data_IF_521002668712
#
_entry.id   IF_521002668712
#
_cell.length_a   1.000
_cell.length_b   1.000
_cell.length_c   1.000
_cell.angle_alpha   90.00
_cell.angle_beta   90.00
_cell.angle_gamma   90.00
#
_symmetry.space_group_name_H-M   'P 1'
#
loop_
_entity.id
_entity.type
_entity.pdbx_description
1 polymer ?
#
# COMPACT_ATOMS: atom_id res chain seq x y z
N UNK A 1 -6.16 7.41 -12.79
CA UNK A 1 -6.64 8.75 -12.53
C UNK A 1 -6.46 8.74 -10.61
N UNK A 2 -6.14 9.58 -10.55
CA UNK A 2 -6.05 9.97 -8.68
C UNK A 2 -7.35 10.09 -7.75
N UNK A 3 -7.76 9.36 -6.88
CA UNK A 3 -9.18 9.59 -6.71
C UNK A 3 -9.62 10.87 -5.69
N UNK A 4 -10.36 11.46 -6.22
CA UNK A 4 -10.70 12.90 -6.48
C UNK A 4 -10.50 13.17 -5.03
N UNK A 5 -10.25 14.66 -4.42
CA UNK A 5 -10.28 15.45 -3.25
C UNK A 5 -11.84 15.57 -2.77
N UNK A 6 -11.19 14.62 -1.25
CA UNK A 6 -12.64 14.54 -0.37
C UNK A 6 -11.76 14.65 1.05
N UNK A 7 -12.82 14.58 1.64
CA UNK A 7 -12.06 14.70 3.64
C UNK A 7 -11.27 13.80 3.99
N UNK A 8 -11.89 12.16 3.68
CA UNK A 8 -10.63 11.05 3.59
C UNK A 8 -10.85 9.92 2.61
N UNK A 9 -10.08 9.11 3.00
CA UNK A 9 -9.79 7.91 1.80
C UNK A 9 -9.60 6.41 3.01
N UNK A 10 -10.10 5.62 2.83
CA UNK A 10 -10.72 4.62 3.43
C UNK A 10 -10.60 3.46 2.58
N UNK A 11 -9.66 1.96 3.25
CA UNK A 11 -10.32 0.87 2.26
C UNK A 11 -11.16 -0.18 3.20
N UNK A 12 -12.03 -0.85 2.50
CA UNK A 12 -13.52 -1.28 3.17
C UNK A 12 -13.61 -2.57 2.21
N UNK A 13 -14.30 -3.52 2.71
CA UNK A 13 -14.78 -4.54 1.97
C UNK A 13 -15.90 -4.92 1.02
N UNK A 14 -16.82 -4.04 1.55
CA UNK A 14 -17.70 -3.71 0.55
C UNK A 14 -17.90 -2.61 0.20
N UNK A 15 -18.23 -2.24 -0.85
CA UNK A 15 -18.07 -0.53 -1.55
C UNK A 15 -20.04 -0.16 -1.60
N UNK A 16 -20.73 -1.32 -1.35
CA UNK A 16 -22.30 -0.52 -1.26
C UNK A 16 -22.56 -0.50 0.15
N UNK A 17 -21.96 -1.58 1.38
CA UNK A 17 -22.15 -1.31 2.53
C UNK A 17 -20.84 -0.83 3.24
N UNK A 18 -20.10 0.12 3.30
CA UNK A 18 -18.79 0.53 3.53
C UNK A 18 -18.94 0.49 4.90
N UNK A 19 -18.40 -0.80 5.79
CA UNK A 19 -18.06 -1.01 6.82
C UNK A 19 -16.25 -0.53 7.11
N UNK A 20 -16.39 0.07 8.23
CA UNK A 20 -15.12 0.72 8.46
C UNK A 20 -14.72 0.02 9.45
N UNK A 21 -12.43 -0.36 9.60
CA UNK A 21 -12.04 -1.17 10.60
C UNK A 21 -12.23 -0.23 11.85
N UNK A 22 -12.39 -0.59 13.12
CA UNK A 22 -12.09 -0.09 14.07
C UNK A 22 -11.45 1.17 14.46
N UNK A 23 -10.24 0.74 13.72
CA UNK A 23 -9.02 1.73 13.44
C UNK A 23 -9.20 2.90 12.80
N UNK A 24 -9.72 2.53 11.89
CA UNK A 24 -10.05 3.54 10.41
C UNK A 24 -11.12 4.27 11.13
N UNK A 25 -12.66 3.73 11.76
CA UNK A 25 -13.34 4.52 12.23
C UNK A 25 -12.58 5.37 13.17
N UNK A 26 -11.97 5.20 14.38
CA UNK A 26 -11.41 6.65 15.23
C UNK A 26 -10.47 7.25 14.75
N UNK A 27 -10.07 6.91 13.56
CA UNK A 27 -8.88 7.77 12.96
C UNK A 27 -10.02 8.86 12.49
N UNK A 28 -11.24 8.87 11.67
CA UNK A 28 -11.70 9.31 10.77
C UNK A 28 -12.62 10.52 11.59
N UNK A 29 -13.01 9.95 12.50
CA UNK A 29 -14.26 10.53 13.62
C UNK A 29 -13.56 11.09 14.86
N UNK A 30 -12.33 10.83 15.18
CA UNK A 30 -11.80 11.35 16.88
C UNK A 30 -10.79 12.19 16.39
N UNK A 31 -9.77 11.69 15.43
CA UNK A 31 -8.81 12.19 14.57
C UNK A 31 -8.77 13.44 13.77
N UNK A 32 -9.72 12.95 12.75
CA UNK A 32 -10.04 13.80 11.33
C UNK A 32 -11.19 14.74 11.83
N UNK A 33 -12.04 14.53 13.01
CA UNK A 33 -12.96 14.87 13.80
C UNK A 33 -13.93 15.35 12.23
N UNK A 34 -14.22 14.51 11.36
CA UNK A 34 -15.23 13.90 10.48
C UNK A 34 -16.60 14.25 10.51
N UNK A 35 -17.34 15.26 10.09
CA UNK A 35 -19.11 15.57 10.40
C UNK A 35 -19.95 15.21 9.24
N UNK A 36 -21.01 15.23 9.76
CA UNK A 36 -22.03 14.83 8.76
C UNK A 36 -22.64 15.42 7.45
N UNK A 37 -22.38 14.88 6.43
CA UNK A 37 -22.60 15.98 5.46
C UNK A 37 -20.95 15.82 4.28
N UNK A 38 -19.90 15.61 5.37
CA UNK A 38 -18.29 15.60 4.66
C UNK A 38 -18.26 14.16 3.52
N UNK A 39 -17.57 14.69 2.45
CA UNK A 39 -17.35 14.24 1.89
C UNK A 39 -16.20 12.79 1.56
N UNK A 40 -16.04 11.35 1.74
CA UNK A 40 -14.82 10.76 2.33
C UNK A 40 -15.23 9.59 0.63
N UNK A 41 -13.98 9.21 0.61
CA UNK A 41 -13.83 8.01 -0.47
C UNK A 41 -13.34 6.41 -0.01
N UNK A 42 -14.26 5.63 -0.01
CA UNK A 42 -13.95 4.49 -0.09
C UNK A 42 -13.19 3.17 -1.38
N UNK A 43 -12.36 2.70 -1.26
CA UNK A 43 -11.89 1.80 -1.62
C UNK A 43 -11.59 -0.04 -1.30
N UNK A 44 -12.16 -0.68 -2.04
CA UNK A 44 -11.27 -2.12 -2.22
C UNK A 44 -9.67 -2.73 -2.44
N UNK A 45 -9.16 -1.25 -2.16
CA UNK A 45 -7.92 -1.74 -2.76
C UNK A 45 -7.06 -2.60 -3.61
N UNK A 46 -8.50 -3.00 -4.89
CA UNK A 46 -8.33 -4.11 -5.79
C UNK A 46 -7.98 -2.92 -7.50
N UNK A 47 -8.46 -1.67 -7.05
CA UNK A 47 -8.44 -0.61 -8.12
C UNK A 47 -10.34 -0.04 -7.90
N UNK A 48 -10.70 -0.55 -7.27
CA UNK A 48 -12.44 0.17 -7.34
C UNK A 48 -12.61 1.03 -5.99
N UNK A 49 -13.22 2.18 -6.15
CA UNK A 49 -13.43 2.93 -5.12
C UNK A 49 -14.46 3.66 -5.82
N UNK A 50 -15.59 4.37 -4.59
CA UNK A 50 -16.70 5.08 -4.95
C UNK A 50 -16.26 6.56 -3.86
N UNK A 51 -17.57 7.21 -4.04
CA UNK A 51 -18.08 8.35 -3.27
C UNK A 51 -18.58 7.94 -2.07
N UNK A 52 -18.64 8.33 -0.90
CA UNK A 52 -19.38 8.43 0.46
C UNK A 52 -19.60 9.73 1.29
N UNK A 53 -21.22 9.59 1.37
CA UNK A 53 -21.07 10.99 2.52
C UNK A 53 -20.91 10.26 3.80
N UNK A 54 -20.29 11.07 4.91
CA UNK A 54 -20.37 11.12 6.19
C UNK A 54 -22.24 11.01 6.69
N UNK A 55 -22.91 9.58 6.77
CA UNK A 55 -24.07 9.69 7.76
C UNK A 55 -24.04 9.83 8.96
N UNK A 56 -25.40 9.67 9.78
CA UNK A 56 -25.83 9.45 11.12
C UNK A 56 -24.87 8.51 12.02
N UNK A 57 -24.68 7.13 11.07
CA UNK A 57 -24.51 5.88 12.21
C UNK A 57 -22.90 5.27 10.86
N UNK A 58 -22.10 5.90 9.97
CA UNK A 58 -21.06 5.72 9.41
C UNK A 58 -21.07 6.53 7.57
N UNK A 59 -20.50 5.55 7.34
CA UNK A 59 -20.17 6.34 5.69
C UNK A 59 -21.75 5.57 4.94
N UNK A 60 -21.91 6.91 3.89
CA UNK A 60 -23.25 6.35 3.35
C UNK A 60 -22.84 6.64 1.91
N UNK A 61 -23.34 5.37 0.63
CA UNK A 61 -22.68 5.38 -0.69
C UNK A 61 -23.07 6.39 -1.34
N UNK A 62 -22.73 7.58 -2.12
CA UNK A 62 -22.89 9.10 -2.81
C UNK A 62 -22.04 8.77 -3.91
N UNK A 63 -22.94 7.82 -5.26
CA UNK A 63 -22.19 7.82 -6.49
C UNK A 63 -22.15 6.28 -6.79
N UNK A 64 -21.42 6.27 -8.34
CA UNK A 64 -21.18 4.76 -8.60
C UNK A 64 -20.02 4.81 -7.96
N UNK A 65 -19.84 3.09 -8.10
CA UNK A 65 -18.24 2.25 -8.07
C UNK A 65 -17.35 2.86 -9.62
N UNK A 66 -16.52 3.47 -9.19
CA UNK A 66 -15.37 4.10 -10.62
C UNK A 66 -14.42 2.63 -10.54
N UNK A 67 -13.81 2.24 -11.36
CA UNK A 67 -12.73 1.40 -12.04
C UNK A 67 -11.58 2.26 -12.31
N UNK A 68 -10.58 1.75 -11.31
CA UNK A 68 -8.93 2.78 -11.84
C UNK A 68 -8.40 1.42 -12.48
N UNK A 69 -7.85 1.55 -13.58
CA UNK A 69 -7.08 0.62 -14.25
C UNK A 69 -5.97 0.78 -13.57
N UNK A 70 -5.63 -0.55 -13.61
CA UNK A 70 -3.59 -0.64 -12.99
C UNK A 70 -3.07 -0.33 -13.83
N UNK A 71 -1.36 -0.29 -13.04
CA UNK A 71 -0.22 0.61 -14.12
C UNK A 71 -0.15 -0.46 -15.06
N UNK A 72 0.15 -0.76 -16.78
CA UNK A 72 0.52 -0.98 -17.55
C UNK A 72 2.37 -0.59 -17.90
N UNK A 73 3.19 -1.13 -18.21
CA UNK A 73 3.46 -2.51 -17.00
C UNK A 73 3.63 -2.49 -15.99
N UNK A 74 2.92 -3.08 -15.19
CA UNK A 74 2.83 -2.98 -13.31
C UNK A 74 4.58 -3.26 -12.91
N UNK A 75 4.23 -2.02 -11.60
CA UNK A 75 6.18 -1.32 -11.27
C UNK A 75 6.09 -2.14 -10.07
N UNK A 76 7.18 -3.67 -9.83
CA UNK A 76 7.44 -4.11 -8.57
C UNK A 76 8.66 -3.46 -8.25
N UNK A 77 9.21 -3.19 -7.22
CA UNK A 77 10.58 -3.09 -6.19
C UNK A 77 10.55 -4.43 -5.36
N UNK A 78 12.20 -4.60 -5.16
CA UNK A 78 13.03 -5.55 -4.39
C UNK A 78 13.99 -4.28 -3.49
N UNK A 79 13.62 -4.15 -1.97
CA UNK A 79 14.56 -3.55 -1.45
C UNK A 79 15.40 -4.52 -0.68
N UNK A 80 16.85 -4.35 0.08
CA UNK A 80 17.61 -4.46 0.76
C UNK A 80 17.39 -4.58 1.88
N UNK A 81 16.52 -5.41 3.02
CA UNK A 81 16.45 -4.78 4.51
C UNK A 81 17.68 -4.45 5.26
N UNK A 82 16.97 -3.23 6.18
CA UNK A 82 18.64 -2.64 6.38
C UNK A 82 17.82 -2.34 8.21
N UNK A 83 18.37 -1.90 9.20
CA UNK A 83 18.59 -1.44 10.48
C UNK A 83 17.45 -0.94 10.19
N UNK A 84 16.86 -0.73 11.74
CA UNK A 84 15.79 0.30 12.43
C UNK A 84 14.38 0.92 11.38
N UNK A 85 13.85 1.53 11.36
CA UNK A 85 12.65 2.26 10.98
C UNK A 85 13.00 2.17 9.56
N UNK A 86 13.93 1.64 8.73
CA UNK A 86 14.18 2.50 7.12
C UNK A 86 13.12 1.17 6.16
N UNK A 87 12.77 0.03 7.05
CA UNK A 87 12.11 -0.53 5.93
C UNK A 87 10.46 0.09 5.55
N UNK A 88 9.97 0.46 6.90
CA UNK A 88 8.92 1.37 7.04
C UNK A 88 8.81 2.32 6.03
N UNK A 89 9.25 2.95 6.27
CA UNK A 89 9.89 4.37 5.14
C UNK A 89 9.75 3.77 4.20
N UNK A 90 10.73 3.33 3.29
CA UNK A 90 10.28 2.57 1.64
C UNK A 90 9.26 2.04 1.93
N UNK A 91 8.61 1.43 2.26
CA UNK A 91 7.14 0.38 1.60
C UNK A 91 6.62 1.89 1.86
N UNK A 92 6.77 2.94 2.50
CA UNK A 92 5.90 4.17 3.29
C UNK A 92 5.63 4.78 1.28
N UNK A 93 7.01 5.17 1.13
CA UNK A 93 7.31 5.87 -0.16
C UNK A 93 6.76 5.25 -1.47
N UNK A 94 7.40 3.81 -1.48
CA UNK A 94 7.25 3.42 -3.12
C UNK A 94 5.71 2.87 -3.07
N UNK A 95 4.95 3.23 -1.80
CA UNK A 95 2.99 2.92 -2.19
C UNK A 95 2.52 4.36 -2.54
N UNK A 96 3.28 5.53 -2.05
CA UNK A 96 3.17 7.21 -2.19
C UNK A 96 3.15 6.98 -3.62
N UNK A 97 4.06 6.36 -4.13
CA UNK A 97 4.48 6.15 -5.61
C UNK A 97 3.54 5.47 -6.61
N UNK A 98 2.40 4.87 -6.03
CA UNK A 98 2.35 3.78 -6.71
C UNK A 98 2.51 2.59 -7.36
N UNK A 99 3.68 2.08 -6.05
CA UNK A 99 4.29 0.86 -6.73
C UNK A 99 3.54 -0.41 -6.90
N UNK A 100 3.22 -1.37 -7.80
CA UNK A 100 2.34 -2.36 -7.25
C UNK A 100 2.95 -3.86 -6.40
N UNK A 101 3.57 -4.01 -6.58
CA UNK A 101 4.96 -4.63 -5.12
C UNK A 101 6.06 -4.62 -4.70
N UNK A 102 5.89 -4.25 -3.50
CA UNK A 102 7.25 -4.22 -2.68
C UNK A 102 7.38 -5.61 -1.85
N UNK A 103 9.06 -5.62 -1.89
CA UNK A 103 9.54 -6.97 -1.69
C UNK A 103 10.71 -6.91 -0.73
N UNK A 104 10.41 -7.27 0.63
CA UNK A 104 11.99 -6.86 0.89
C UNK A 104 12.69 -7.87 0.40
N UNK A 105 14.19 -7.70 0.79
CA UNK A 105 14.92 -8.56 0.40
C UNK A 105 16.23 -8.82 0.93
N UNK A 106 16.77 -10.23 1.47
CA UNK A 106 18.07 -10.13 2.10
C UNK A 106 19.25 -10.47 0.86
N UNK A 107 20.37 -10.02 0.98
CA UNK A 107 21.66 -9.98 0.14
C UNK A 107 22.93 -10.29 1.06
N UNK A 108 23.92 -10.78 0.05
CA UNK A 108 25.00 -11.09 1.16
C UNK A 108 25.66 -10.04 2.15
N UNK A 109 25.05 -8.99 1.99
CA UNK A 109 25.32 -7.75 3.15
C UNK A 109 24.47 -7.15 4.00
N UNK A 110 23.41 -7.93 3.20
CA UNK A 110 22.27 -7.70 4.63
C UNK A 110 22.29 -8.76 5.74
N UNK A 111 22.89 -7.57 7.11
CA UNK A 111 23.19 -7.85 8.40
C UNK A 111 21.26 -8.15 9.48
N UNK A 112 20.56 -7.40 8.85
CA UNK A 112 18.98 -7.80 9.34
C UNK A 112 18.38 -9.09 8.75
N UNK A 113 18.29 -10.27 9.77
CA UNK A 113 17.49 -11.32 9.53
C UNK A 113 16.44 -11.23 10.13
N UNK A 114 15.17 -11.81 9.97
CA UNK A 114 14.05 -11.53 10.84
C UNK A 114 13.99 -12.96 10.62
N UNK A 115 13.93 -13.92 12.40
CA UNK A 115 13.63 -15.09 12.46
C UNK A 115 12.12 -15.48 12.24
N UNK A 116 11.64 -16.78 12.39
CA UNK A 116 10.41 -16.46 11.88
C UNK A 116 8.99 -16.49 12.97
N UNK A 117 9.61 -16.22 14.20
CA UNK A 117 8.84 -15.31 15.08
C UNK A 117 8.60 -13.56 14.65
N UNK A 118 9.25 -13.41 14.68
CA UNK A 118 10.07 -11.70 13.90
C UNK A 118 9.21 -11.42 12.78
N UNK A 119 9.86 -12.49 11.31
CA UNK A 119 8.96 -12.12 10.00
C UNK A 119 7.23 -11.94 10.34
N UNK A 120 6.66 -12.60 10.38
CA UNK A 120 5.31 -12.40 10.79
C UNK A 120 4.73 -10.84 11.51
N UNK A 121 5.13 -10.67 12.17
CA UNK A 121 5.46 -8.97 13.06
C UNK A 121 5.56 -7.88 12.23
N UNK A 122 7.32 -8.29 11.36
CA UNK A 122 7.54 -7.37 11.03
C UNK A 122 6.54 -6.75 9.42
N UNK A 123 6.24 -8.22 9.08
CA UNK A 123 5.67 -8.02 7.64
C UNK A 123 3.98 -7.64 7.51
N UNK A 124 3.02 -7.88 9.37
CA UNK A 124 2.04 -7.51 9.33
C UNK A 124 2.25 -6.00 9.37
N UNK A 125 2.94 -4.85 9.87
CA UNK A 125 3.38 -4.08 9.94
C UNK A 125 4.10 -3.11 8.80
N UNK A 126 4.57 -3.91 7.55
CA UNK A 126 4.88 -3.50 6.81
C UNK A 126 3.36 -3.34 5.55
N UNK A 127 2.33 -4.31 6.39
CA UNK A 127 1.09 -4.53 5.54
C UNK A 127 -0.04 -2.78 6.16
N UNK A 128 0.60 -2.57 7.31
CA UNK A 128 -0.32 -1.87 7.75
C UNK A 128 0.11 -0.15 7.40
N UNK A 129 1.65 -0.49 7.47
CA UNK A 129 2.24 1.01 6.99
C UNK A 129 2.20 1.47 5.44
N UNK A 130 2.11 -0.14 4.57
CA UNK A 130 1.36 0.22 3.09
C UNK A 130 -0.26 1.01 3.10
N UNK A 131 -0.65 0.02 3.57
CA UNK A 131 -2.52 0.64 3.88
C UNK A 131 -2.27 1.82 4.40
N UNK A 132 -1.98 2.37 4.83
CA UNK A 132 -2.08 3.67 5.97
C UNK A 132 -1.59 4.43 4.75
N UNK A 133 -0.30 4.53 4.31
CA UNK A 133 -0.18 5.24 3.08
C UNK A 133 -0.96 5.49 1.75
N UNK A 134 -1.13 4.03 1.50
CA UNK A 134 -2.48 4.24 0.05
C UNK A 134 -3.45 5.16 0.72
N UNK A 135 -4.06 5.11 1.82
CA UNK A 135 -4.99 6.01 2.27
C UNK A 135 -4.52 7.72 2.22
N UNK A 136 -3.35 7.98 2.60
CA UNK A 136 -3.13 8.86 2.94
C UNK A 136 -3.05 10.03 0.93
N UNK A 137 -1.79 9.15 0.58
CA UNK A 137 -1.82 9.19 -0.56
C UNK A 137 -3.29 8.76 -1.70
N UNK A 138 -4.78 8.93 -0.82
CA UNK A 138 -6.10 8.19 -1.67
C UNK A 138 -5.81 7.30 -2.94
N UNK A 139 -5.16 6.09 -3.29
CA UNK A 139 -5.02 4.93 -3.88
C UNK A 139 -5.61 4.17 -4.03
N UNK A 140 -6.06 3.84 -5.14
CA UNK A 140 -7.84 2.91 -5.27
C UNK A 140 -6.99 1.45 -5.15
N UNK A 141 -5.51 1.43 -5.35
CA UNK A 141 -4.83 -0.01 -5.41
C UNK A 141 -3.88 0.18 -4.33
N UNK A 142 -4.01 -1.71 -3.05
CA UNK A 142 -3.14 -1.54 -3.03
C UNK A 142 -1.66 -2.14 -3.06
N UNK A 143 -0.55 -2.05 -2.84
CA UNK A 143 0.90 -2.71 -3.24
C UNK A 143 0.78 -3.89 -2.59
N UNK A 144 0.97 -5.17 -3.44
CA UNK A 144 1.09 -6.45 -2.76
C UNK A 144 2.34 -6.50 -2.14
N UNK A 145 2.08 -6.64 -0.81
CA UNK A 145 3.73 -6.90 0.05
C UNK A 145 4.02 -8.55 0.00
N UNK A 146 5.23 -8.44 -0.93
CA UNK A 146 5.60 -9.82 -0.94
C UNK A 146 6.61 -10.27 0.23
N UNK A 147 6.97 -11.69 0.30
CA UNK A 147 7.47 -12.35 1.25
C UNK A 147 9.19 -12.28 1.06
N UNK A 148 9.62 -11.61 2.15
CA UNK A 148 11.41 -11.51 1.87
C UNK A 148 11.89 -13.29 1.45
N UNK A 149 12.72 -12.82 0.00
CA UNK A 149 13.16 -13.30 -0.15
C UNK A 149 15.11 -13.22 -0.66
N UNK A 150 15.68 -14.17 -1.47
CA UNK A 150 17.16 -13.77 -1.65
C UNK A 150 17.18 -12.58 -2.98
N UNK A 151 18.06 -12.31 -3.41
CA UNK A 151 18.05 -11.47 -4.70
C UNK A 151 17.87 -12.47 -5.80
N UNK A 152 18.53 -13.76 -6.28
CA UNK A 152 18.56 -14.06 -7.35
C UNK A 152 16.69 -14.90 -7.23
N UNK A 153 15.89 -15.01 -6.21
CA UNK A 153 14.57 -15.35 -5.78
C UNK A 153 14.05 -13.74 -6.48
N UNK A 154 14.19 -12.85 -5.93
CA UNK A 154 13.77 -11.06 -6.20
C UNK A 154 13.66 -11.27 -8.12
N UNK A 155 15.09 -11.37 -8.50
CA UNK A 155 15.45 -11.18 -9.85
C UNK A 155 14.55 -12.60 -10.73
N UNK A 156 14.30 -13.73 -10.48
CA UNK A 156 13.43 -14.85 -10.79
C UNK A 156 11.91 -14.42 -10.97
N UNK A 157 11.50 -13.84 -9.68
CA UNK A 157 10.30 -13.38 -9.69
C UNK A 157 9.54 -12.45 -10.18
N UNK A 158 10.50 -11.23 -10.74
CA UNK A 158 10.06 -10.01 -11.37
C UNK A 158 9.97 -10.48 -13.19
N UNK A 159 10.66 -11.84 -13.38
CA UNK A 159 10.85 -12.38 -14.68
C UNK A 159 12.24 -11.76 -15.86
N UNK A 160 11.49 -11.98 -17.18
CA UNK A 160 12.26 -11.66 -18.24
C UNK A 160 11.79 -10.01 -18.51
N UNK A 161 11.34 -9.26 -17.46
CA UNK A 161 10.89 -8.04 -17.97
C UNK A 161 12.43 -7.05 -17.62
N UNK A 162 12.35 -5.76 -18.24
CA UNK A 162 12.78 -4.79 -17.59
C UNK A 162 13.67 -4.78 -16.50
N UNK A 163 14.68 -5.40 -15.88
CA UNK A 163 15.08 -5.42 -14.84
C UNK A 163 16.15 -4.06 -14.40
N UNK A 164 15.69 -3.20 -14.01
CA UNK A 164 17.04 -2.46 -13.27
C UNK A 164 17.31 -2.54 -11.71
N UNK A 165 18.72 -2.80 -11.81
CA UNK A 165 19.61 -2.85 -10.27
C UNK A 165 20.13 -1.04 -10.09
N UNK A 166 19.58 -0.85 -9.01
CA UNK A 166 20.36 0.21 -8.53
C UNK A 166 21.73 0.50 -7.78
N UNK A 167 23.01 -0.15 -8.61
CA UNK A 167 23.59 0.06 -8.21
C UNK A 167 24.80 1.23 -8.74
N UNK A 168 25.69 1.71 -7.48
CA UNK A 168 26.16 2.96 -7.77
C UNK A 168 27.53 2.95 -8.92
N UNK A 169 27.82 2.21 -9.04
CA UNK A 169 28.81 2.28 -10.84
C UNK A 169 28.13 2.12 -11.97
N UNK A 170 26.82 1.79 -12.00
CA UNK A 170 25.81 2.21 -13.09
C UNK A 170 25.76 1.23 -14.16
N UNK A 171 26.30 -0.05 -13.61
CA UNK A 171 26.61 -1.14 -14.50
C UNK A 171 25.59 -1.83 -14.73
N UNK A 172 25.55 -2.67 -16.21
CA UNK A 172 24.33 -3.35 -16.51
C UNK A 172 24.96 -4.38 -15.19
N UNK A 173 23.16 -5.34 -15.00
CA UNK A 173 23.77 -6.18 -14.25
C UNK A 173 23.18 -7.14 -15.13
N UNK A 174 24.29 -8.18 -15.64
CA UNK A 174 24.63 -9.17 -16.14
C UNK A 174 23.88 -10.62 -15.64
#
# INVERSE_FOLDING_TARGET
MAVPAAAAHAFVTDLDAPDLRPDDEHHLFRALRLRPGEAVTVSDGAGRWRRCTVGARGLEPAGDVVVEPRSEPPIAVAFALTKGERPEWVVQKLTELGVDEIRPMTTRHTVVRWDHGRRAKAMARLREVARSAAMQARLAWLPAIGEPCGFDDALAAFGAGRVAVAHPGGQLVS
#
